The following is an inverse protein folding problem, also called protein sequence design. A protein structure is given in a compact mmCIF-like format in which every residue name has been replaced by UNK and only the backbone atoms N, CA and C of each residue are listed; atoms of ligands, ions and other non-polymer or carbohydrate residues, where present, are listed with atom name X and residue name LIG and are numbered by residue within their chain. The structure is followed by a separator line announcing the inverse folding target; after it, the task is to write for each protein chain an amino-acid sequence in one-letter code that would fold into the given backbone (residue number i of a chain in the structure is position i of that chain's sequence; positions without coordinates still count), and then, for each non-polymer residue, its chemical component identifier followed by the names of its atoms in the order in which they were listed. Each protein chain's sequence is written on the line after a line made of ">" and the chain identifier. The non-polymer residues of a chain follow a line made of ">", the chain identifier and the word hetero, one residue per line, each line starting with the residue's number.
data_IF_913825308582
#
_entry.id   IF_913825308582
#
_cell.length_a   1.000
_cell.length_b   1.000
_cell.length_c   1.000
_cell.angle_alpha   90.00
_cell.angle_beta   90.00
_cell.angle_gamma   90.00
#
_symmetry.space_group_name_H-M   'P 1'
#
loop_
_entity.id
_entity.type
_entity.pdbx_description
1 polymer ?
#
# COMPACT_ATOMS: atom_id res chain seq x y z
N UNK A 1 -4.98 -0.78 -10.27
CA UNK A 1 -5.25 -1.59 -8.32
C UNK A 1 -5.18 -1.11 -7.12
N UNK A 2 -3.97 -0.66 -7.59
CA UNK A 2 -3.69 -0.12 -6.48
C UNK A 2 -3.13 1.90 -6.80
N UNK A 3 -3.72 2.30 -7.31
CA UNK A 3 -3.57 3.86 -7.20
C UNK A 3 -4.95 4.41 -6.98
N UNK A 4 -4.62 4.82 -5.34
CA UNK A 4 -5.44 6.01 -4.61
C UNK A 4 -5.62 6.95 -5.11
N UNK A 5 -6.53 7.56 -5.08
CA UNK A 5 -7.38 8.59 -5.36
C UNK A 5 -7.12 9.87 -4.50
N UNK A 6 -7.05 10.83 -4.25
CA UNK A 6 -6.12 12.19 -3.27
C UNK A 6 -6.87 13.08 -3.71
N UNK A 7 -7.19 14.00 -3.17
CA UNK A 7 -8.04 15.39 -3.13
C UNK A 7 -6.70 16.37 -2.60
N UNK A 8 -6.78 17.27 -3.63
CA UNK A 8 -5.23 18.31 -2.47
C UNK A 8 -6.29 19.94 -2.41
N UNK A 9 -6.60 20.39 -1.68
CA UNK A 9 -6.50 21.76 -1.44
C UNK A 9 -5.97 22.84 -0.72
N UNK A 10 -5.36 23.85 -1.33
CA UNK A 10 -4.15 25.02 -0.69
C UNK A 10 -5.31 25.99 -0.02
N UNK A 11 -4.57 25.65 1.44
CA UNK A 11 -5.02 26.51 2.59
C UNK A 11 -4.78 27.83 2.67
N UNK A 12 -5.13 28.59 2.47
CA UNK A 12 -4.98 30.35 2.40
C UNK A 12 -4.02 30.92 4.34
N UNK A 13 -4.74 30.14 4.73
CA UNK A 13 -4.87 30.49 6.54
C UNK A 13 -3.38 29.72 7.04
N UNK A 14 -3.04 28.53 6.69
CA UNK A 14 -1.74 27.81 6.48
C UNK A 14 -0.57 28.24 5.70
N UNK A 15 -1.13 28.44 4.56
CA UNK A 15 0.07 28.33 3.27
C UNK A 15 0.40 27.06 3.04
N UNK A 16 -0.72 25.68 3.48
CA UNK A 16 0.16 24.33 2.79
C UNK A 16 -1.24 23.99 2.24
N UNK A 17 -0.72 22.88 1.10
CA UNK A 17 -1.53 22.02 0.69
C UNK A 17 -2.10 20.42 1.36
N UNK A 18 -3.24 21.01 1.69
CA UNK A 18 -3.74 20.00 2.44
C UNK A 18 -4.39 18.84 1.30
N UNK A 19 -4.09 17.41 2.12
CA UNK A 19 -3.82 16.28 1.19
C UNK A 19 -5.10 15.05 1.66
N UNK A 20 -6.15 14.92 1.28
CA UNK A 20 -7.00 13.86 1.91
C UNK A 20 -7.05 12.86 1.02
N UNK A 21 -7.31 11.71 1.27
CA UNK A 21 -7.55 10.30 0.41
C UNK A 21 -9.30 9.41 0.64
N UNK A 22 -9.49 9.02 -0.67
CA UNK A 22 -10.56 8.68 -0.49
C UNK A 22 -11.17 7.32 0.05
N UNK A 23 -10.23 6.93 0.11
CA UNK A 23 -10.43 5.48 0.39
C UNK A 23 -9.44 5.30 2.20
N UNK A 24 -9.36 6.71 2.72
CA UNK A 24 -8.72 6.28 4.52
C UNK A 24 -9.19 7.99 4.81
N UNK A 25 -10.77 7.40 5.92
CA UNK A 25 -11.06 8.79 6.43
C UNK A 25 -10.46 9.53 7.44
N UNK A 26 -9.09 8.72 8.13
CA UNK A 26 -8.46 8.91 9.25
C UNK A 26 -6.91 9.42 8.61
N UNK A 27 -6.76 9.51 7.44
CA UNK A 27 -5.46 9.57 6.65
C UNK A 27 -5.42 11.13 6.12
N UNK A 28 -4.52 11.98 6.72
CA UNK A 28 -4.44 13.20 5.82
C UNK A 28 -2.78 13.60 5.76
N UNK A 29 -2.50 13.89 4.85
CA UNK A 29 -1.18 14.95 4.77
C UNK A 29 -1.25 16.27 4.26
N UNK A 30 0.26 16.86 4.71
CA UNK A 30 0.42 18.30 3.99
C UNK A 30 1.24 18.69 3.20
N UNK A 31 1.93 19.15 2.60
CA UNK A 31 3.17 19.50 1.50
C UNK A 31 3.11 21.54 1.80
N UNK A 32 4.20 22.12 1.80
CA UNK A 32 4.50 23.13 1.56
C UNK A 32 4.28 24.15 0.24
N UNK A 33 4.81 23.06 -0.63
CA UNK A 33 4.84 23.19 -2.13
C UNK A 33 4.62 22.45 -3.08
N UNK A 34 3.95 22.89 -4.29
CA UNK A 34 2.88 21.84 -4.83
C UNK A 34 3.78 20.81 -5.55
N UNK A 35 4.86 20.48 -5.81
CA UNK A 35 6.10 19.69 -6.40
C UNK A 35 6.33 18.75 -4.89
N UNK A 36 5.94 18.99 -3.69
CA UNK A 36 6.14 17.91 -2.49
C UNK A 36 4.83 17.01 -2.23
N UNK A 37 3.93 17.58 -2.84
CA UNK A 37 2.16 16.99 -2.97
C UNK A 37 2.35 15.50 -3.10
N UNK A 38 2.56 14.87 -4.35
CA UNK A 38 3.26 13.51 -4.47
C UNK A 38 3.99 12.76 -3.85
N UNK A 39 5.05 13.17 -2.70
CA UNK A 39 5.94 12.86 -2.16
C UNK A 39 5.56 12.94 -0.54
N UNK A 40 4.89 14.00 0.38
CA UNK A 40 4.31 13.44 1.39
C UNK A 40 2.64 12.88 1.32
N UNK A 41 2.28 12.83 0.08
CA UNK A 41 1.11 11.68 -0.35
C UNK A 41 1.44 10.47 0.00
N UNK A 42 2.59 10.01 -0.68
CA UNK A 42 3.05 8.71 -0.66
C UNK A 42 3.67 8.01 0.73
N UNK A 43 4.25 8.82 1.20
CA UNK A 43 5.03 8.93 2.57
C UNK A 43 4.03 8.93 3.78
N UNK A 44 3.04 9.75 3.81
CA UNK A 44 1.71 9.48 4.81
C UNK A 44 1.08 8.00 3.93
N UNK A 45 0.69 7.28 3.04
CA UNK A 45 0.11 6.45 2.83
C UNK A 45 0.76 5.51 3.01
N UNK A 46 1.98 5.16 2.96
CA UNK A 46 3.05 4.13 3.12
C UNK A 46 3.10 3.56 4.54
N UNK A 47 3.15 4.57 5.21
CA UNK A 47 3.35 4.87 7.01
C UNK A 47 2.23 4.67 7.63
N UNK A 48 0.13 4.87 6.78
CA UNK A 48 -0.56 4.13 7.49
C UNK A 48 -1.09 3.13 6.69
N UNK A 49 -0.43 2.54 6.14
CA UNK A 49 -0.63 1.49 5.44
C UNK A 49 0.18 0.16 6.35
N UNK A 50 1.39 0.46 6.35
CA UNK A 50 2.31 0.09 7.67
C UNK A 50 1.68 -0.47 9.23
N UNK A 51 1.10 1.34 9.82
CA UNK A 51 -0.41 0.73 10.91
C UNK A 51 -1.21 -0.23 10.59
N UNK A 52 -2.11 -0.45 9.68
CA UNK A 52 -3.29 -1.14 9.33
C UNK A 52 -2.57 -2.69 9.02
N UNK A 53 -1.40 -3.02 8.68
CA UNK A 53 -0.57 -4.14 8.73
C UNK A 53 -0.16 -4.64 9.76
N UNK A 54 0.14 -3.98 10.62
CA UNK A 54 0.44 -4.32 11.89
C UNK A 54 -0.63 -4.53 12.86
N UNK A 55 -1.61 -3.40 12.47
CA UNK A 55 -3.56 -3.85 13.68
C UNK A 55 -3.85 -4.92 12.73
N UNK A 56 -3.01 -5.54 11.91
CA UNK A 56 -3.91 -6.88 11.44
C UNK A 56 -5.85 -6.04 10.32
N UNK A 57 -5.49 -5.02 10.12
CA UNK A 57 -6.57 -4.51 9.58
C UNK A 57 -6.76 -4.67 8.15
N UNK A 58 -7.32 -5.30 7.10
CA UNK A 58 -7.91 -5.07 5.36
C UNK A 58 -7.46 -3.73 5.54
N UNK A 59 -5.96 -3.57 4.09
CA UNK A 59 -5.91 -2.62 3.32
C UNK A 59 -7.10 -2.14 2.56
N UNK A 60 -7.95 -1.19 2.32
CA UNK A 60 -8.82 -1.14 1.55
C UNK A 60 -8.39 -0.85 -0.26
N UNK A 61 -9.33 -1.75 -1.08
CA UNK A 61 -9.20 -1.70 -2.32
C UNK A 61 -9.40 0.12 -3.16
N UNK A 62 -8.27 0.00 -3.85
CA UNK A 62 -8.23 1.45 -4.30
C UNK A 62 -9.53 1.38 -5.26
N UNK A 63 -9.94 2.82 -4.64
CA UNK A 63 -11.40 3.21 -5.87
C UNK A 63 -11.63 3.96 -6.93
N UNK A 64 -12.38 4.25 -7.98
CA UNK A 64 -12.10 4.77 -9.04
C UNK A 64 -11.57 6.17 -8.44
N UNK A 65 -12.33 6.88 -7.97
CA UNK A 65 -12.53 8.35 -7.93
C UNK A 65 -13.04 9.13 -8.48
N UNK A 66 -13.15 10.72 -8.30
CA UNK A 66 -13.62 11.02 -9.38
C UNK A 66 -12.53 11.77 -10.66
N UNK A 67 -12.82 12.37 -11.77
CA UNK A 67 -11.90 12.91 -12.52
C UNK A 67 -10.99 14.04 -12.41
N UNK A 68 -11.32 14.64 -11.35
CA UNK A 68 -10.24 15.79 -10.73
C UNK A 68 -9.08 15.20 -9.55
N UNK A 69 -9.54 14.24 -9.47
CA UNK A 69 -8.56 13.57 -8.22
C UNK A 69 -6.89 12.97 -8.87
N UNK A 70 -5.95 13.25 -8.20
CA UNK A 70 -4.72 13.26 -8.18
C UNK A 70 -4.63 11.19 -7.96
N UNK A 71 -4.35 10.30 -9.07
CA UNK A 71 -3.81 8.84 -8.96
C UNK A 71 -2.87 8.93 -8.47
N UNK A 72 -2.51 8.26 -7.10
CA UNK A 72 -1.03 8.06 -6.27
C UNK A 72 -1.29 6.96 -6.30
N UNK A 73 0.54 6.83 -7.04
CA UNK A 73 0.98 5.40 -7.34
C UNK A 73 1.91 4.82 -6.42
N UNK A 74 1.52 3.63 -5.92
CA UNK A 74 1.94 3.11 -4.90
C UNK A 74 3.26 1.83 -6.10
N UNK A 75 4.74 2.02 -5.21
CA UNK A 75 5.60 1.12 -5.69
C UNK A 75 4.74 -0.28 -5.80
N UNK A 76 5.23 -1.10 -6.91
CA UNK A 76 4.82 -2.27 -6.97
C UNK A 76 5.08 -3.90 -5.80
N UNK A 77 6.48 -3.38 -5.31
CA UNK A 77 6.78 -4.00 -4.11
C UNK A 77 5.68 -3.69 -2.81
N UNK A 78 5.13 -2.60 -2.78
CA UNK A 78 3.96 -2.05 -1.32
C UNK A 78 2.81 -2.79 -2.25
N UNK A 79 2.14 -2.60 -3.40
CA UNK A 79 1.34 -3.42 -4.08
C UNK A 79 1.10 -4.78 -3.23
N UNK A 80 2.43 -5.57 -3.72
CA UNK A 80 2.17 -7.04 -3.64
C UNK A 80 2.09 -7.47 -2.41
N UNK A 81 2.89 -6.60 -1.22
CA UNK A 81 3.07 -6.49 0.07
C UNK A 81 1.29 -6.32 0.98
N UNK A 82 0.53 -5.09 0.31
CA UNK A 82 -0.78 -5.15 0.81
C UNK A 82 -1.29 -6.28 0.16
N UNK A 83 -1.10 -6.71 -0.91
CA UNK A 83 -1.98 -8.02 -1.72
C UNK A 83 -1.99 -9.51 -0.50
N UNK A 84 -0.59 -9.54 0.00
CA UNK A 84 -0.19 -10.73 0.73
C UNK A 84 -0.87 -10.69 2.00
N UNK A 85 -0.68 -9.50 2.72
CA UNK A 85 -1.34 -8.79 3.59
C UNK A 85 -2.86 -9.32 4.18
N UNK A 86 -3.96 -8.63 2.68
CA UNK A 86 -5.29 -8.85 2.61
C UNK A 86 -5.66 -10.15 2.07
N UNK A 87 -4.78 -11.54 1.42
CA UNK A 87 -4.24 -12.49 1.16
C UNK A 87 -4.76 -13.22 2.66
N UNK A 88 -3.97 -13.25 3.78
CA UNK A 88 -3.61 -13.83 4.65
C UNK A 88 -4.83 -13.03 5.29
N UNK A 89 -5.21 -11.97 5.71
CA UNK A 89 -6.32 -12.04 6.32
C UNK A 89 -7.65 -13.21 6.13
N UNK A 90 -7.64 -12.71 4.47
CA UNK A 90 -8.73 -13.28 3.94
C UNK A 90 -8.90 -14.87 3.81
N UNK A 91 -7.57 -15.37 4.12
CA UNK A 91 -7.63 -16.96 4.40
C UNK A 91 -7.20 -17.90 5.96
N UNK A 92 -7.22 -16.33 6.36
CA UNK A 92 -7.35 -16.46 8.11
C UNK A 92 -5.90 -17.58 8.11
N UNK A 93 -4.53 -17.35 7.39
CA UNK A 93 -3.39 -17.46 7.78
C UNK A 93 -2.67 -16.65 8.63
N UNK A 94 -2.05 -17.16 9.74
CA UNK A 94 -1.19 -16.50 10.48
C UNK A 94 -0.08 -16.49 10.06
N UNK A 95 1.22 -15.86 10.63
CA UNK A 95 2.31 -15.26 10.19
C UNK A 95 3.06 -17.12 10.66
N UNK A 96 2.73 -17.48 11.27
CA UNK A 96 3.91 -19.18 11.47
C UNK A 96 3.01 -19.85 10.49
N UNK A 97 2.03 -19.91 10.07
CA UNK A 97 1.64 -20.87 8.74
C UNK A 97 2.11 -20.67 7.41
N UNK A 98 2.24 -19.08 7.42
CA UNK A 98 3.46 -18.80 6.11
C UNK A 98 4.93 -19.27 6.24
N UNK A 99 5.35 -18.84 6.89
CA UNK A 99 6.87 -19.32 7.50
C UNK A 99 6.72 -20.75 7.41
N UNK A 100 5.67 -21.89 7.73
CA UNK A 100 5.82 -23.15 7.65
C UNK A 100 6.03 -23.55 5.96
N UNK A 101 4.86 -22.79 5.26
CA UNK A 101 4.82 -22.89 4.04
C UNK A 101 5.66 -22.61 3.20
N UNK A 102 6.78 -21.66 3.29
CA UNK A 102 7.73 -21.32 2.48
C UNK A 102 9.24 -21.60 2.88
N UNK A 103 8.98 -22.79 4.35
CA UNK A 103 10.31 -23.15 4.72
C UNK A 103 11.10 -21.79 5.36
N UNK A 104 10.61 -20.94 5.78
CA UNK A 104 11.30 -19.58 6.17
C UNK A 104 11.40 -19.61 7.49
N UNK A 105 11.88 -18.77 8.28
CA UNK A 105 12.14 -18.15 9.62
C UNK A 105 11.01 -16.63 9.80
N UNK A 106 10.49 -16.76 11.04
CA UNK A 106 9.78 -15.40 11.49
C UNK A 106 10.14 -14.26 10.82
N UNK A 107 11.35 -13.72 10.91
CA UNK A 107 11.95 -12.18 10.46
C UNK A 107 11.78 -12.42 9.21
N UNK A 108 11.97 -13.35 8.70
CA UNK A 108 11.61 -13.12 6.82
C UNK A 108 10.05 -12.75 6.73
N UNK A 109 8.88 -13.51 7.18
CA UNK A 109 7.63 -13.59 6.83
C UNK A 109 7.36 -11.97 7.53
N UNK A 110 8.43 -11.09 8.52
CA UNK A 110 7.85 -9.95 9.15
C UNK A 110 8.27 -9.24 8.01
N UNK A 111 9.37 -9.30 7.60
CA UNK A 111 10.08 -8.36 5.98
C UNK A 111 9.37 -8.30 5.04
N UNK A 112 8.39 -9.78 5.02
CA UNK A 112 7.47 -9.71 3.63
C UNK A 112 6.45 -9.02 3.90
N UNK A 113 5.98 -8.63 5.24
CA UNK A 113 4.44 -8.08 5.61
C UNK A 113 4.90 -7.12 5.99
N UNK A 114 6.22 -5.93 6.12
CA UNK A 114 6.56 -4.65 6.35
C UNK A 114 7.02 -3.71 5.14
N UNK A 115 6.39 -2.83 4.44
CA UNK A 115 5.89 -2.31 3.39
C UNK A 115 7.11 -1.14 3.30
N UNK A 116 7.98 -0.99 4.39
CA UNK A 116 9.50 -0.12 4.32
C UNK A 116 10.78 -1.14 3.96
N UNK A 117 10.49 -2.03 4.20
CA UNK A 117 11.50 -3.07 4.12
C UNK A 117 11.75 -3.65 2.38
N UNK A 118 12.66 -4.06 1.86
CA UNK A 118 13.34 -4.63 0.76
C UNK A 118 13.17 -5.72 1.14
N UNK A 119 12.32 -6.64 -0.12
CA UNK A 119 11.71 -7.92 -0.59
C UNK A 119 11.94 -7.75 -1.92
N UNK A 120 12.11 -9.37 -2.00
CA UNK A 120 12.46 -10.27 -3.35
C UNK A 120 10.95 -10.20 -4.20
N UNK A 121 10.59 -9.83 -5.02
CA UNK A 121 9.43 -10.10 -6.15
C UNK A 121 9.28 -11.55 -5.81
N UNK A 122 10.08 -12.60 -6.34
CA UNK A 122 9.64 -13.87 -6.37
C UNK A 122 9.43 -14.74 -5.36
N UNK A 123 9.78 -13.97 -4.23
CA UNK A 123 9.12 -14.54 -2.61
C UNK A 123 7.78 -14.14 -2.40
N UNK A 124 7.05 -13.03 -2.63
CA UNK A 124 5.97 -12.40 -2.61
C UNK A 124 5.32 -13.22 -2.96
N UNK A 125 5.81 -13.56 -4.74
CA UNK A 125 4.56 -14.21 -5.68
C UNK A 125 4.75 -15.57 -5.15
N UNK A 126 5.83 -16.01 -4.64
CA UNK A 126 5.63 -17.55 -4.08
C UNK A 126 4.54 -17.75 -2.64
N UNK A 127 4.60 -16.38 -2.19
CA UNK A 127 3.73 -16.34 -0.98
C UNK A 127 2.37 -16.80 -1.30
N UNK A 128 1.76 -15.43 -2.11
CA UNK A 128 0.69 -15.42 -2.76
C UNK A 128 0.05 -16.61 -3.44
N UNK A 129 0.80 -17.11 -4.17
CA UNK A 129 0.44 -18.64 -4.66
C UNK A 129 0.17 -19.60 -4.02
N UNK A 130 0.67 -19.57 -2.88
CA UNK A 130 0.96 -20.51 -1.67
C UNK A 130 -0.95 -20.71 -0.74
N UNK A 131 -0.74 -18.71 -0.87
CA UNK A 131 -2.44 -18.04 -0.37
C UNK A 131 -3.62 -19.13 -1.56
N UNK A 132 -3.13 -19.00 -2.77
CA UNK A 132 -4.35 -18.95 -3.67
C UNK A 132 -4.47 -18.37 -4.82
N UNK A 133 -3.73 -16.88 -4.35
CA UNK A 133 -3.50 -16.22 -5.52
C UNK A 133 -2.40 -15.96 -6.51
N UNK A 134 -2.69 -15.31 -7.73
CA UNK A 134 -1.81 -15.44 -8.96
C UNK A 134 -1.43 -13.76 -9.10
N UNK A 135 0.09 -13.51 -9.14
CA UNK A 135 0.12 -12.72 -9.33
C UNK A 135 0.97 -12.43 -11.00
N UNK A 136 0.28 -11.02 -11.87
CA UNK A 136 0.46 -10.69 -12.91
C UNK A 136 0.68 -9.49 -13.19
N UNK A 137 1.51 -9.29 -14.44
CA UNK A 137 2.01 -7.84 -14.78
C UNK A 137 1.97 -7.39 -15.66
N UNK A 138 1.34 -6.04 -15.81
CA UNK A 138 1.52 -5.04 -16.98
C UNK A 138 1.94 -3.90 -16.97
N UNK A 139 2.60 -3.18 -17.90
CA UNK A 139 3.53 -2.09 -18.08
C UNK A 139 2.49 -1.40 -19.31
N UNK A 140 2.19 0.07 -18.13
CA UNK A 140 1.69 1.32 -19.01
C UNK A 140 2.61 2.86 -19.13
N UNK A 141 2.74 2.98 -20.62
CA UNK A 141 2.98 4.12 -20.93
C UNK A 141 2.34 5.27 -19.89
N UNK A 142 3.25 6.30 -19.15
CA UNK A 142 2.74 7.59 -18.57
C UNK A 142 2.72 8.04 -20.14
N UNK A 143 1.05 8.95 -19.58
CA UNK A 143 0.58 10.06 -20.72
C UNK A 143 0.94 10.81 -20.45
#
# INVERSE_FOLDING_TARGET
>A
MFRYPITVAFDEETGEYEISYRDFNDLYSSALTEDDIELEAKDGLTSFIAELIESRIPVPVASLGEETDIRLHLPVLTCLKIALHNAMINTGTRKADLARKLNQKGPQIDRLLDVEHASKVETLEQALYLLGYEVSVSVDKLS
#
